data_IF_320069191850
#
_entry.id   IF_320069191850
#
_cell.length_a   1.000
_cell.length_b   1.000
_cell.length_c   1.000
_cell.angle_alpha   90.00
_cell.angle_beta   90.00
_cell.angle_gamma   90.00
#
_symmetry.space_group_name_H-M   'P 1'
#
loop_
_entity.id
_entity.type
_entity.pdbx_description
1 polymer ?
#
# COMPACT_ATOMS: atom_id res chain seq x y z
N UNK A 1 -25.83 1.67 -31.98
CA UNK A 1 -25.02 1.13 -30.83
C UNK A 1 -23.60 2.03 -31.37
N UNK A 2 -23.24 2.94 -30.57
CA UNK A 2 -22.14 3.39 -30.68
C UNK A 2 -21.12 2.40 -29.89
N UNK A 3 -20.24 1.88 -29.77
CA UNK A 3 -19.14 1.71 -28.82
C UNK A 3 -18.76 2.28 -28.56
N UNK A 4 -18.88 2.67 -26.88
CA UNK A 4 -18.05 3.80 -26.36
C UNK A 4 -16.63 2.70 -26.04
N UNK A 5 -16.20 3.02 -26.94
CA UNK A 5 -14.24 2.11 -27.45
C UNK A 5 -13.24 2.49 -26.41
N UNK A 6 -12.92 4.04 -26.03
CA UNK A 6 -12.20 4.24 -25.00
C UNK A 6 -12.42 4.10 -23.05
N UNK A 7 -10.86 4.40 -22.96
CA UNK A 7 -11.95 4.69 -21.35
C UNK A 7 -12.19 5.98 -20.88
N UNK A 8 -11.61 6.97 -22.09
CA UNK A 8 -11.90 8.62 -22.07
C UNK A 8 -13.73 8.55 -22.51
N UNK A 9 -13.84 8.25 -23.43
CA UNK A 9 -15.54 8.04 -23.28
C UNK A 9 -16.34 7.85 -22.49
N UNK A 10 -15.67 6.64 -21.55
CA UNK A 10 -16.44 6.28 -20.37
C UNK A 10 -16.42 7.51 -19.77
N UNK A 11 -15.30 7.99 -19.50
CA UNK A 11 -15.38 9.32 -18.39
C UNK A 11 -16.24 10.26 -18.80
N UNK A 12 -16.18 10.96 -19.87
CA UNK A 12 -17.30 11.73 -20.70
C UNK A 12 -18.71 11.45 -20.60
N UNK A 13 -18.99 10.01 -20.59
CA UNK A 13 -20.05 9.44 -20.18
C UNK A 13 -20.91 9.93 -18.76
N UNK A 14 -19.80 9.01 -18.13
CA UNK A 14 -20.04 8.92 -16.80
C UNK A 14 -20.42 10.89 -16.11
N UNK A 15 -19.15 12.06 -16.69
CA UNK A 15 -19.68 13.64 -16.40
C UNK A 15 -21.22 13.71 -16.99
N UNK A 16 -21.67 13.54 -18.26
CA UNK A 16 -22.87 13.71 -18.43
C UNK A 16 -23.87 13.03 -17.28
N UNK A 17 -23.74 12.07 -17.32
CA UNK A 17 -24.37 11.42 -16.24
C UNK A 17 -24.62 11.81 -15.06
N UNK A 18 -23.64 11.67 -14.61
CA UNK A 18 -23.26 12.70 -12.87
C UNK A 18 -24.10 14.44 -13.08
N UNK A 19 -23.74 14.54 -13.98
CA UNK A 19 -23.96 16.22 -14.17
C UNK A 19 -25.59 16.30 -14.24
N UNK A 20 -26.68 15.64 -15.11
CA UNK A 20 -27.92 15.21 -15.23
C UNK A 20 -28.58 14.95 -13.82
N UNK A 21 -27.96 13.22 -13.47
CA UNK A 21 -29.05 13.25 -12.11
C UNK A 21 -28.29 14.20 -11.21
N UNK A 22 -27.19 14.96 -10.86
CA UNK A 22 -27.51 15.80 -9.78
C UNK A 22 -28.53 16.64 -10.26
N UNK A 23 -28.69 17.68 -11.39
CA UNK A 23 -29.45 18.37 -11.46
C UNK A 23 -31.09 17.97 -11.78
N UNK A 24 -31.23 16.57 -11.72
CA UNK A 24 -32.57 16.26 -11.31
C UNK A 24 -33.28 15.86 -10.13
N UNK A 25 -31.71 15.53 -9.44
CA UNK A 25 -31.88 15.12 -7.93
C UNK A 25 -31.86 16.07 -6.96
N UNK A 26 -31.31 17.52 -7.42
CA UNK A 26 -31.35 18.61 -6.52
C UNK A 26 -30.03 18.37 -5.68
N UNK A 27 -29.02 17.64 -6.05
CA UNK A 27 -28.03 17.90 -5.42
C UNK A 27 -26.79 18.40 -5.64
N UNK A 28 -26.26 18.92 -4.54
CA UNK A 28 -25.68 20.10 -4.31
C UNK A 28 -23.72 20.11 -5.10
N UNK A 29 -24.15 19.22 -5.24
CA UNK A 29 -22.38 18.43 -5.80
C UNK A 29 -22.47 17.08 -6.55
N UNK A 30 -21.68 16.68 -6.92
CA UNK A 30 -21.38 15.46 -8.15
C UNK A 30 -20.27 15.19 -8.37
N UNK A 31 -19.73 13.89 -8.07
CA UNK A 31 -18.20 13.63 -9.02
C UNK A 31 -18.70 12.40 -8.99
N UNK A 32 -17.35 11.92 -10.23
CA UNK A 32 -16.95 10.20 -10.46
C UNK A 32 -16.13 10.04 -10.10
N UNK A 33 -15.69 8.40 -9.80
CA UNK A 33 -14.67 8.07 -8.87
C UNK A 33 -14.52 6.67 -9.97
N UNK A 34 -13.55 5.71 -9.05
CA UNK A 34 -13.21 4.47 -9.54
C UNK A 34 -12.25 4.24 -10.53
N UNK A 35 -12.22 3.17 -11.08
CA UNK A 35 -10.88 2.81 -11.62
C UNK A 35 -10.70 3.68 -13.56
N UNK A 36 -11.65 3.87 -14.05
CA UNK A 36 -12.01 4.91 -15.31
C UNK A 36 -11.55 6.54 -15.11
N UNK A 37 -11.96 6.66 -13.93
CA UNK A 37 -11.86 8.44 -13.19
C UNK A 37 -10.47 8.81 -13.35
N UNK A 38 -9.26 7.43 -12.24
CA UNK A 38 -8.11 7.77 -12.18
C UNK A 38 -7.15 6.69 -13.72
N UNK A 39 -7.88 6.86 -14.48
CA UNK A 39 -6.84 6.17 -15.83
C UNK A 39 -6.94 4.33 -15.82
N UNK A 40 -7.72 3.96 -14.70
CA UNK A 40 -7.21 1.85 -14.82
C UNK A 40 -8.19 1.96 -14.99
N UNK A 41 -8.93 1.80 -16.12
CA UNK A 41 -10.43 1.65 -16.67
C UNK A 41 -9.93 0.25 -17.26
N UNK A 42 -10.65 -0.37 -17.50
CA UNK A 42 -10.90 -1.73 -18.63
C UNK A 42 -12.08 -1.63 -19.45
N UNK A 43 -12.48 -2.32 -20.65
CA UNK A 43 -13.19 -2.37 -21.55
C UNK A 43 -15.14 -2.79 -20.80
N UNK A 44 -14.82 -3.51 -19.33
CA UNK A 44 -15.27 -4.20 -18.28
C UNK A 44 -15.68 -2.87 -17.26
N UNK A 45 -14.92 -2.30 -16.57
CA UNK A 45 -15.40 -0.89 -15.94
C UNK A 45 -16.93 -0.11 -16.23
N UNK A 46 -17.08 -0.31 -14.82
CA UNK A 46 -18.47 0.46 -14.71
C UNK A 46 -17.95 2.06 -14.50
N UNK A 47 -19.38 2.54 -14.15
CA UNK A 47 -19.14 4.27 -14.17
C UNK A 47 -19.54 4.46 -12.57
N UNK A 48 -18.76 4.88 -11.66
CA UNK A 48 -19.18 5.35 -10.13
C UNK A 48 -19.29 6.88 -10.28
N UNK A 49 -21.03 6.95 -9.56
CA UNK A 49 -21.18 8.38 -9.87
C UNK A 49 -21.32 8.43 -8.04
N UNK A 50 -20.81 9.70 -7.65
CA UNK A 50 -21.49 10.16 -6.39
C UNK A 50 -22.55 11.09 -6.12
N UNK A 51 -23.48 11.32 -5.84
CA UNK A 51 -24.32 12.83 -5.54
C UNK A 51 -24.29 12.89 -4.08
N UNK A 52 -23.67 14.28 -3.48
CA UNK A 52 -23.77 14.60 -2.52
C UNK A 52 -24.77 16.06 -1.97
N UNK A 53 -25.23 15.70 -0.89
CA UNK A 53 -26.51 16.78 -0.54
C UNK A 53 -27.97 15.95 -1.12
N UNK A 54 -28.17 14.97 -1.52
CA UNK A 54 -29.76 14.65 -2.12
C UNK A 54 -30.87 14.85 -0.95
N UNK A 55 -31.86 15.18 -0.74
CA UNK A 55 -32.92 15.07 0.00
C UNK A 55 -33.44 13.71 0.58
N UNK A 56 -33.06 12.45 -0.59
CA UNK A 56 -33.19 11.19 -0.40
C UNK A 56 -32.53 10.11 0.71
N UNK A 57 -31.75 11.02 1.44
CA UNK A 57 -30.83 10.26 2.41
C UNK A 57 -30.15 9.55 1.85
N UNK A 58 -28.79 8.81 2.35
CA UNK A 58 -27.68 7.77 1.79
C UNK A 58 -28.44 6.48 1.23
N UNK A 59 -28.16 6.33 -0.41
CA UNK A 59 -28.35 5.39 -1.07
C UNK A 59 -27.80 4.83 -2.28
N UNK A 60 -27.47 3.56 -2.35
CA UNK A 60 -26.53 2.57 -3.42
C UNK A 60 -27.67 2.27 -3.91
N UNK A 61 -27.56 3.16 -5.50
CA UNK A 61 -28.43 2.30 -6.77
C UNK A 61 -27.67 1.67 -8.04
N UNK A 62 -27.95 1.01 -9.05
CA UNK A 62 -26.97 0.87 -9.94
C UNK A 62 -28.12 0.64 -11.23
N UNK A 63 -27.95 0.98 -12.36
CA UNK A 63 -28.25 2.15 -13.31
C UNK A 63 -27.60 1.69 -14.95
N UNK A 64 -27.77 1.55 -15.89
CA UNK A 64 -27.39 1.50 -17.30
C UNK A 64 -27.80 2.81 -17.98
N UNK A 65 -26.53 2.91 -18.43
CA UNK A 65 -26.28 3.75 -19.79
C UNK A 65 -26.02 2.90 -21.14
N UNK A 66 -26.77 2.70 -21.79
CA UNK A 66 -26.74 1.55 -22.95
C UNK A 66 -25.99 0.04 -22.71
N UNK A 67 -25.19 -0.71 -22.41
CA UNK A 67 -24.37 -1.62 -21.99
C UNK A 67 -23.58 -1.39 -20.66
N UNK A 68 -23.16 -0.53 -20.22
CA UNK A 68 -22.39 0.27 -19.18
C UNK A 68 -23.23 0.12 -17.84
N UNK A 69 -22.67 -0.81 -17.46
CA UNK A 69 -23.02 -0.55 -15.81
C UNK A 69 -22.51 1.41 -14.99
N UNK A 70 -23.98 1.45 -14.73
CA UNK A 70 -23.50 2.76 -13.79
C UNK A 70 -24.22 2.63 -12.07
N UNK A 71 -22.95 2.84 -11.06
CA UNK A 71 -22.97 2.80 -10.00
C UNK A 71 -22.96 3.95 -9.14
N UNK A 72 -24.55 4.35 -8.73
CA UNK A 72 -24.68 5.93 -8.11
C UNK A 72 -25.17 5.61 -6.80
N UNK A 73 -24.46 6.61 -5.97
CA UNK A 73 -23.89 6.48 -4.70
C UNK A 73 -24.60 7.98 -3.86
N UNK A 74 -25.96 8.34 -3.33
CA UNK A 74 -26.17 9.29 -2.71
C UNK A 74 -25.16 9.62 -1.49
N UNK A 75 -24.23 10.28 -1.17
CA UNK A 75 -24.29 11.16 0.14
C UNK A 75 -24.92 11.98 0.86
N UNK A 76 -24.86 12.25 1.92
CA UNK A 76 -24.53 13.48 2.97
C UNK A 76 -23.67 14.57 2.97
N UNK A 77 -23.69 15.37 2.82
CA UNK A 77 -22.39 16.16 3.50
C UNK A 77 -21.49 16.17 4.98
N UNK A 78 -22.66 16.03 5.94
CA UNK A 78 -22.22 15.50 6.89
C UNK A 78 -21.55 14.13 7.25
N UNK A 79 -21.23 13.05 6.17
CA UNK A 79 -20.98 11.87 6.28
C UNK A 79 -19.58 12.04 5.66
N UNK A 80 -19.19 12.97 4.38
CA UNK A 80 -18.32 13.04 4.18
C UNK A 80 -17.41 13.95 5.08
N UNK A 81 -17.80 15.35 5.34
CA UNK A 81 -17.52 16.24 7.14
C UNK A 81 -16.64 14.99 8.00
N UNK A 82 -17.37 14.03 8.36
CA UNK A 82 -17.22 13.09 9.20
C UNK A 82 -16.12 12.67 8.99
N UNK A 83 -16.07 11.48 7.36
CA UNK A 83 -15.34 11.33 7.16
C UNK A 83 -13.92 11.78 6.90
N UNK A 84 -14.05 12.88 6.56
CA UNK A 84 -12.49 13.95 6.46
C UNK A 84 -12.13 14.26 8.06
N UNK A 85 -12.84 14.11 8.59
CA UNK A 85 -12.36 14.73 10.21
C UNK A 85 -11.77 13.70 11.20
N UNK A 86 -12.56 12.52 10.47
CA UNK A 86 -11.77 10.99 10.99
C UNK A 86 -10.46 10.82 10.23
N UNK A 87 -10.41 10.93 9.06
CA UNK A 87 -8.93 10.89 8.66
C UNK A 87 -7.62 11.49 8.95
N UNK A 88 -8.56 13.07 9.28
CA UNK A 88 -7.18 13.46 9.62
C UNK A 88 -6.81 13.72 11.11
N UNK A 89 -8.24 13.09 12.26
CA UNK A 89 -7.74 13.12 13.56
C UNK A 89 -7.26 12.35 13.61
N UNK A 90 -7.33 10.74 12.86
CA UNK A 90 -7.06 9.25 13.51
C UNK A 90 -5.41 9.46 13.10
N UNK A 91 -4.40 8.99 13.76
CA UNK A 91 -3.26 8.34 14.16
C UNK A 91 -3.60 6.48 13.68
N UNK A 92 -2.34 6.20 13.51
CA UNK A 92 -2.06 5.05 13.02
C UNK A 92 -0.96 4.86 14.10
N UNK A 93 -1.58 4.12 15.46
CA UNK A 93 -0.39 3.96 16.41
C UNK A 93 -0.37 2.49 16.97
N UNK A 94 0.61 1.85 17.16
CA UNK A 94 0.86 0.43 17.63
C UNK A 94 0.04 -0.12 18.71
N UNK A 95 -0.78 0.91 19.22
CA UNK A 95 -1.82 0.30 20.04
C UNK A 95 -3.16 0.99 20.27
N UNK A 96 -3.87 0.59 19.21
CA UNK A 96 -5.12 1.31 18.97
C UNK A 96 -5.99 1.40 20.30
N UNK A 97 -6.50 2.56 20.56
CA UNK A 97 -7.80 2.75 21.96
C UNK A 97 -8.39 3.53 21.07
N UNK A 98 -9.55 2.95 20.30
CA UNK A 98 -10.34 3.31 19.16
C UNK A 98 -11.10 3.27 18.33
N UNK A 99 -12.16 3.10 17.62
CA UNK A 99 -12.32 2.51 15.98
C UNK A 99 -11.80 3.24 14.71
N UNK A 100 -11.41 2.09 14.62
CA UNK A 100 -10.74 2.10 13.23
C UNK A 100 -11.55 2.40 11.67
N UNK A 101 -11.16 3.06 10.95
CA UNK A 101 -12.08 3.55 9.73
C UNK A 101 -12.13 2.03 8.83
N UNK A 102 -12.79 1.62 8.35
CA UNK A 102 -13.47 0.78 7.47
C UNK A 102 -12.55 0.52 6.40
N UNK A 103 -12.44 -0.46 5.65
CA UNK A 103 -11.73 -0.55 3.89
C UNK A 103 -12.53 0.62 3.17
N UNK A 104 -14.10 0.22 3.47
CA UNK A 104 -14.79 1.35 3.01
C UNK A 104 -15.00 2.73 2.79
N UNK A 105 -14.90 3.03 3.95
CA UNK A 105 -14.66 4.73 4.43
C UNK A 105 -12.94 4.77 3.72
N UNK A 106 -12.27 4.33 4.26
CA UNK A 106 -11.06 4.65 3.63
C UNK A 106 -11.20 4.88 2.14
N UNK A 107 -11.84 3.59 1.09
CA UNK A 107 -11.74 3.86 -0.09
C UNK A 107 -12.80 4.80 -0.40
N UNK A 108 -13.86 5.26 0.07
CA UNK A 108 -14.49 6.49 -0.14
C UNK A 108 -13.58 8.17 -0.12
N UNK A 109 -12.93 7.89 1.01
CA UNK A 109 -12.18 9.12 1.00
C UNK A 109 -10.97 9.39 0.04
N UNK A 110 -10.45 7.69 -0.18
CA UNK A 110 -9.22 7.86 -1.85
C UNK A 110 -9.99 8.46 -2.71
N UNK A 111 -11.50 7.85 -3.24
CA UNK A 111 -12.60 8.55 -3.74
C UNK A 111 -12.96 10.25 -3.89
N UNK A 112 -13.03 10.30 -3.01
CA UNK A 112 -13.05 11.56 -2.47
C UNK A 112 -12.39 12.51 -2.96
N UNK A 113 -10.86 12.24 -2.76
CA UNK A 113 -9.64 13.22 -2.97
C UNK A 113 -9.25 13.35 -4.63
N UNK A 114 -9.42 12.10 -4.99
CA UNK A 114 -8.87 11.32 -6.71
C UNK A 114 -9.84 11.43 -7.64
N UNK A 115 -11.21 11.70 -7.14
CA UNK A 115 -12.62 11.72 -8.08
C UNK A 115 -12.46 12.99 -8.63
N UNK A 116 -13.64 13.03 -10.62
CA UNK A 116 -13.78 14.20 -11.10
C UNK A 116 -14.69 14.54 -10.63
N UNK A 117 -14.69 15.64 -10.00
CA UNK A 117 -15.51 17.04 -9.98
C UNK A 117 -16.41 17.78 -10.99
N UNK A 118 -17.16 17.23 -11.07
CA UNK A 118 -18.35 16.57 -12.13
C UNK A 118 -19.03 18.80 -11.68
N UNK A 119 -20.27 18.48 -10.65
CA UNK A 119 -20.50 19.67 -10.30
C UNK A 119 -20.34 19.63 -8.96
N UNK A 120 -19.95 21.02 -8.29
CA UNK A 120 -20.14 21.64 -7.03
C UNK A 120 -20.47 22.99 -6.64
N UNK A 121 -20.59 22.97 -5.41
CA UNK A 121 -21.29 24.11 -4.76
C UNK A 121 -20.41 25.12 -3.89
N UNK A 122 -18.76 24.24 -4.10
CA UNK A 122 -17.66 24.55 -3.28
C UNK A 122 -17.10 23.91 -2.25
N UNK A 123 -18.31 22.92 -1.62
CA UNK A 123 -18.30 22.18 -0.28
C UNK A 123 -17.06 21.06 -0.73
N UNK A 124 -17.28 20.27 -1.88
CA UNK A 124 -16.39 18.81 -2.55
C UNK A 124 -14.98 19.98 -2.64
N UNK A 125 -14.87 20.74 -3.22
CA UNK A 125 -13.66 21.07 -3.41
C UNK A 125 -12.72 21.28 -2.04
N UNK A 126 -13.94 22.07 -0.55
CA UNK A 126 -13.08 22.46 0.38
C UNK A 126 -12.34 21.11 1.14
N UNK A 127 -13.57 20.64 0.91
CA UNK A 127 -13.24 18.72 1.72
C UNK A 127 -11.97 18.64 1.06
N UNK A 128 -11.77 18.31 0.08
CA UNK A 128 -10.47 17.55 -0.56
C UNK A 128 -9.33 18.56 -0.58
N UNK A 129 -9.53 20.17 -0.68
CA UNK A 129 -8.10 20.92 0.16
C UNK A 129 -7.88 20.54 1.49
N UNK A 130 -8.55 20.15 2.85
CA UNK A 130 -7.87 19.38 3.51
C UNK A 130 -7.47 18.56 3.92
N UNK A 131 -8.27 17.70 2.91
CA UNK A 131 -7.08 16.29 2.57
C UNK A 131 -6.18 16.86 2.33
N UNK A 132 -5.75 17.42 0.91
CA UNK A 132 -4.64 17.77 0.27
C UNK A 132 -3.30 18.45 1.31
N UNK A 133 -3.90 19.36 2.21
CA UNK A 133 -3.31 20.04 3.15
C UNK A 133 -2.53 18.92 4.01
N UNK A 134 -2.93 17.89 3.90
CA UNK A 134 -2.65 16.57 5.13
C UNK A 134 -1.98 14.95 4.26
N UNK A 135 -1.15 15.31 3.51
CA UNK A 135 -1.63 14.46 2.28
C UNK A 135 -0.77 12.94 2.91
N UNK A 136 -0.15 13.00 4.17
CA UNK A 136 0.35 11.72 4.68
C UNK A 136 -0.83 11.17 5.88
N UNK A 137 -1.88 11.72 5.90
CA UNK A 137 -2.43 11.06 6.86
C UNK A 137 -3.60 10.21 5.81
N UNK A 138 -4.08 10.37 4.97
CA UNK A 138 -5.23 9.31 4.12
C UNK A 138 -4.00 8.40 3.57
N UNK A 139 -2.64 8.74 2.75
CA UNK A 139 -1.59 7.97 2.50
C UNK A 139 -1.00 7.08 3.74
N UNK A 140 -1.48 7.05 4.54
CA UNK A 140 -0.82 6.14 5.91
C UNK A 140 -1.91 5.63 6.06
N UNK A 141 -3.11 5.65 5.98
CA UNK A 141 -4.20 4.54 6.12
C UNK A 141 -4.15 3.82 5.25
N UNK A 142 -4.22 3.73 4.03
CA UNK A 142 -3.96 2.88 2.70
C UNK A 142 -2.61 1.92 2.54
N UNK A 143 -1.55 3.10 3.08
CA UNK A 143 -0.49 2.10 3.35
C UNK A 143 -0.69 1.22 4.38
N UNK A 144 -0.84 1.20 5.38
CA UNK A 144 -1.65 0.51 6.40
C UNK A 144 -2.40 -0.60 6.25
N UNK A 145 -3.52 -0.48 5.87
CA UNK A 145 -4.43 -1.53 5.15
C UNK A 145 -3.49 -2.49 4.12
N UNK A 146 -2.62 -2.16 3.19
CA UNK A 146 -2.51 -2.46 2.54
C UNK A 146 -1.16 -3.16 3.18
N UNK A 147 -0.33 -2.96 4.13
CA UNK A 147 0.50 -3.44 4.64
C UNK A 147 -0.06 -4.80 5.35
N UNK A 148 -1.00 -4.48 6.32
CA UNK A 148 -1.99 -5.34 6.99
C UNK A 148 -2.07 -6.51 6.20
N UNK A 149 -2.54 -6.31 5.08
CA UNK A 149 -3.33 -7.68 4.25
C UNK A 149 -1.84 -8.09 3.79
N UNK A 150 -0.66 -7.21 3.54
CA UNK A 150 0.78 -8.25 2.77
C UNK A 150 1.18 -9.55 3.89
N UNK A 151 1.27 -8.72 5.51
CA UNK A 151 1.28 -9.30 6.52
C UNK A 151 0.84 -10.59 6.56
N UNK A 152 -0.76 -10.68 6.91
CA UNK A 152 -1.31 -12.02 7.28
C UNK A 152 -1.07 -12.81 5.71
N UNK A 153 -1.47 -12.58 4.80
CA UNK A 153 -1.40 -13.15 3.74
C UNK A 153 0.37 -13.83 3.42
N UNK A 154 1.52 -13.08 4.14
CA UNK A 154 2.66 -13.58 4.47
C UNK A 154 3.01 -14.56 5.09
N UNK A 155 1.86 -14.46 6.40
CA UNK A 155 2.25 -15.39 7.72
C UNK A 155 1.10 -16.74 7.14
N UNK A 156 0.33 -16.16 5.97
CA UNK A 156 -0.70 -17.90 5.38
C UNK A 156 0.83 -18.66 4.64
N UNK A 157 1.50 -17.50 4.06
CA UNK A 157 2.29 -18.51 3.44
C UNK A 157 3.55 -19.05 4.09
N UNK A 158 3.81 -18.80 4.56
CA UNK A 158 4.72 -18.90 6.08
C UNK A 158 4.37 -20.50 6.63
N UNK A 159 3.04 -20.52 7.18
CA UNK A 159 2.55 -21.59 8.02
C UNK A 159 2.77 -22.84 6.70
N UNK A 160 2.10 -22.48 5.70
CA UNK A 160 1.39 -23.37 4.93
C UNK A 160 2.31 -24.06 4.54
N UNK A 161 3.54 -23.49 3.93
CA UNK A 161 5.18 -23.80 4.19
C UNK A 161 5.71 -24.90 4.85
N UNK A 162 5.41 -24.20 6.00
CA UNK A 162 6.01 -24.89 6.89
C UNK A 162 5.17 -26.50 7.36
N UNK A 163 4.03 -26.72 6.77
CA UNK A 163 3.12 -28.10 7.12
C UNK A 163 3.90 -28.99 6.02
N UNK A 164 3.59 -30.14 6.87
CA UNK A 164 4.41 -31.53 6.00
C UNK A 164 3.68 -32.14 5.18
N UNK A 165 2.12 -31.57 4.78
CA UNK A 165 1.23 -31.91 3.72
C UNK A 165 1.67 -31.04 2.14
N UNK A 166 2.29 -32.19 1.38
CA UNK A 166 2.99 -31.16 0.12
C UNK A 166 1.67 -30.72 -0.63
N UNK A 167 -0.19 -30.76 -0.45
CA UNK A 167 -0.97 -30.20 -0.90
C UNK A 167 -1.39 -28.82 -0.17
N UNK A 168 -0.44 -28.63 0.77
CA UNK A 168 -0.43 -26.90 1.12
C UNK A 168 0.51 -26.12 0.44
N UNK A 169 1.83 -26.19 -0.82
CA UNK A 169 2.16 -25.74 -1.47
C UNK A 169 1.13 -24.78 -2.09
N UNK A 170 0.24 -25.19 -2.92
CA UNK A 170 -0.40 -24.21 -3.54
C UNK A 170 -1.12 -23.49 -3.45
N UNK A 171 -2.03 -23.56 -1.98
CA UNK A 171 -2.34 -22.70 -1.11
C UNK A 171 -1.17 -21.95 -0.64
N UNK A 172 0.28 -21.95 -0.53
CA UNK A 172 1.06 -21.19 0.19
C UNK A 172 1.65 -20.32 -1.20
N UNK A 173 1.73 -20.96 -2.67
CA UNK A 173 1.61 -19.87 -3.44
C UNK A 173 1.49 -18.66 -3.95
N UNK A 174 -0.27 -19.51 -3.48
CA UNK A 174 -1.28 -18.53 -3.53
C UNK A 174 -1.15 -16.99 -2.62
N UNK A 175 -1.33 -17.57 -1.04
CA UNK A 175 -1.11 -16.26 -0.20
C UNK A 175 0.16 -15.81 -0.37
N UNK A 176 1.48 -16.51 -0.83
CA UNK A 176 2.71 -15.41 -1.21
C UNK A 176 2.61 -14.73 -2.27
N UNK A 177 1.72 -15.08 -3.55
CA UNK A 177 1.30 -13.95 -4.45
C UNK A 177 0.55 -13.00 -4.11
N UNK A 178 -0.22 -13.06 -3.12
CA UNK A 178 -1.39 -11.59 -2.32
C UNK A 178 -0.63 -11.17 -1.35
N UNK A 179 0.95 -11.78 -0.90
CA UNK A 179 1.45 -10.85 0.22
C UNK A 179 2.06 -9.75 -0.90
N UNK A 180 2.83 -10.34 -1.80
CA UNK A 180 3.73 -9.39 -2.67
C UNK A 180 2.63 -8.59 -3.50
N UNK A 181 1.75 -9.06 -3.97
CA UNK A 181 0.44 -7.61 -4.60
C UNK A 181 -0.05 -6.97 -3.22
N UNK A 182 -0.28 -7.21 -2.08
CA UNK A 182 -0.39 -5.85 -1.36
C UNK A 182 0.60 -5.61 -0.95
N UNK A 183 1.63 -5.80 -0.65
CA UNK A 183 3.28 -5.27 -0.48
C UNK A 183 3.51 -3.99 -1.75
N UNK A 184 2.80 -4.29 -3.08
CA UNK A 184 2.84 -3.89 -4.46
C UNK A 184 2.03 -2.45 -4.37
N UNK A 185 0.91 -3.03 -3.57
CA UNK A 185 -0.03 -1.80 -2.95
C UNK A 185 0.01 -0.52 -1.96
N UNK A 186 0.73 -1.31 -0.67
CA UNK A 186 1.39 -0.18 0.11
C UNK A 186 2.63 0.11 -0.58
N UNK A 187 3.29 0.01 -1.43
CA UNK A 187 4.44 0.65 -2.15
C UNK A 187 3.46 2.05 -3.09
N UNK A 188 2.74 1.54 -3.65
CA UNK A 188 2.12 2.35 -4.83
C UNK A 188 1.19 3.47 -4.15
N UNK A 189 1.10 3.25 -2.76
CA UNK A 189 0.17 4.78 -2.14
C UNK A 189 1.73 4.96 -1.68
N UNK A 190 2.82 4.63 -1.29
CA UNK A 190 4.12 5.55 -0.61
C UNK A 190 4.74 6.21 -1.75
N UNK A 191 4.71 5.75 -3.26
CA UNK A 191 4.57 6.80 -4.22
C UNK A 191 3.44 7.71 -4.75
N UNK A 192 2.40 7.96 -3.80
CA UNK A 192 1.18 8.75 -4.15
C UNK A 192 -0.01 8.21 -4.68
N UNK A 193 0.33 7.03 -5.29
CA UNK A 193 -0.89 6.61 -6.07
C UNK A 193 -2.02 5.44 -5.31
N UNK A 194 -2.97 6.43 -4.76
CA UNK A 194 -3.50 6.12 -3.68
C UNK A 194 -5.03 5.14 -4.21
N UNK A 195 -5.07 4.94 -5.11
CA UNK A 195 -6.20 3.91 -5.80
C UNK A 195 -6.67 2.62 -4.82
N UNK A 196 -7.50 2.48 -3.89
CA UNK A 196 -8.13 1.35 -3.59
C UNK A 196 -8.64 -0.10 -4.18
N UNK A 197 -7.53 -1.03 -4.25
CA UNK A 197 -7.92 -2.31 -4.82
C UNK A 197 -6.96 -2.55 -5.62
N UNK A 198 -7.13 -3.80 -5.33
CA UNK A 198 -5.72 -4.97 -5.96
C UNK A 198 -5.38 -5.21 -6.83
N UNK A 199 -6.53 -5.01 -8.25
CA UNK A 199 -6.98 -5.61 -9.39
C UNK A 199 -5.53 -4.36 -10.26
N UNK A 200 -4.78 -3.72 -10.10
CA UNK A 200 -3.99 -2.41 -10.66
C UNK A 200 -2.98 -2.35 -9.99
N UNK A 201 -2.67 -3.16 -9.32
CA UNK A 201 -1.46 -2.76 -8.71
C UNK A 201 -0.17 -2.97 -9.89
N UNK A 202 -0.23 -3.50 -11.09
CA UNK A 202 0.93 -3.41 -11.56
C UNK A 202 0.74 -2.01 -12.66
N UNK A 203 -0.40 -1.77 -12.75
CA UNK A 203 -0.56 0.14 -13.53
C UNK A 203 -0.27 1.34 -12.47
N UNK A 204 -0.70 0.80 -11.42
CA UNK A 204 0.13 1.81 -10.39
C UNK A 204 1.33 1.40 -9.89
N UNK A 205 2.40 0.72 -9.89
CA UNK A 205 3.69 0.65 -9.53
C UNK A 205 4.25 0.93 -11.07
N UNK A 206 3.68 0.58 -12.62
CA UNK A 206 4.27 1.47 -13.58
C UNK A 206 3.87 2.78 -13.71
N UNK A 207 3.41 3.20 -12.94
CA UNK A 207 3.05 4.73 -12.76
C UNK A 207 3.53 5.72 -12.04
N UNK A 208 3.18 4.90 -10.93
CA UNK A 208 3.88 6.28 -9.76
C UNK A 208 4.84 4.73 -8.46
N UNK A 209 5.30 4.09 -9.50
CA UNK A 209 6.25 3.57 -8.66
C UNK A 209 8.07 3.76 -8.82
N UNK A 210 8.57 3.83 -7.67
CA UNK A 210 9.70 4.14 -7.51
C UNK A 210 11.13 4.36 -8.87
N UNK A 211 11.62 5.03 -9.41
CA UNK A 211 12.45 5.17 -9.82
C UNK A 211 13.37 3.50 -9.93
N UNK A 212 14.13 2.65 -10.88
CA UNK A 212 14.83 1.59 -10.41
C UNK A 212 14.14 0.27 -9.81
N UNK A 213 12.70 0.25 -9.43
CA UNK A 213 12.01 -0.50 -8.60
C UNK A 213 11.87 -1.39 -10.18
N UNK A 214 12.75 -2.99 -9.34
CA UNK A 214 12.54 -4.44 -10.44
C UNK A 214 11.47 -4.66 -10.94
N UNK A 215 10.64 -3.78 -11.81
CA UNK A 215 9.37 -4.27 -12.22
C UNK A 215 8.84 -5.15 -13.08
N UNK A 216 10.13 -5.69 -14.01
CA UNK A 216 10.42 -7.21 -14.21
C UNK A 216 10.20 -8.59 -13.35
N UNK A 217 11.02 -8.23 -12.34
CA UNK A 217 11.19 -9.23 -11.32
C UNK A 217 9.59 -9.57 -10.64
N UNK A 218 8.81 -8.06 -9.70
CA UNK A 218 7.92 -8.25 -9.33
C UNK A 218 6.95 -9.04 -10.37
N UNK A 219 7.18 -8.85 -11.62
CA UNK A 219 5.92 -9.39 -12.89
C UNK A 219 6.24 -10.96 -12.83
N UNK A 220 7.71 -11.42 -12.63
CA UNK A 220 7.74 -12.33 -12.94
C UNK A 220 7.44 -13.38 -11.87
N UNK A 221 7.75 -12.68 -10.35
CA UNK A 221 7.27 -13.72 -9.26
C UNK A 221 5.62 -13.62 -9.17
N UNK A 222 4.99 -13.03 -9.75
CA UNK A 222 3.95 -12.99 -9.63
C UNK A 222 2.80 -13.75 -10.78
N UNK A 223 3.59 -13.93 -12.12
CA UNK A 223 3.12 -14.87 -13.27
C UNK A 223 3.51 -16.46 -13.04
N UNK A 224 5.11 -16.68 -12.96
CA UNK A 224 5.71 -17.75 -12.72
C UNK A 224 4.94 -18.32 -11.93
N UNK A 225 5.24 -19.79 -11.95
CA UNK A 225 4.79 -20.87 -11.08
C UNK A 225 5.95 -21.31 -9.85
N UNK A 226 5.84 -20.67 -8.96
CA UNK A 226 6.74 -20.67 -7.67
C UNK A 226 7.19 -22.16 -7.43
N UNK A 227 6.23 -23.05 -7.86
CA UNK A 227 6.73 -24.48 -7.07
C UNK A 227 7.22 -25.22 -8.40
N UNK A 228 7.42 -24.78 -9.47
CA UNK A 228 8.49 -25.38 -10.47
C UNK A 228 9.69 -25.87 -10.54
N UNK A 229 10.42 -25.61 -9.79
CA UNK A 229 12.24 -25.53 -9.75
C UNK A 229 12.64 -26.37 -8.35
N UNK A 230 11.91 -25.51 -7.25
CA UNK A 230 12.58 -25.22 -6.18
C UNK A 230 11.27 -24.54 -5.23
N UNK A 231 10.13 -25.40 -4.49
CA UNK A 231 8.89 -24.65 -3.88
C UNK A 231 9.71 -23.87 -3.09
N UNK A 232 10.75 -24.24 -2.00
CA UNK A 232 11.07 -23.59 -0.99
C UNK A 232 11.55 -21.96 -1.22
N UNK A 233 12.59 -21.97 -2.35
CA UNK A 233 13.13 -20.82 -2.81
C UNK A 233 11.76 -20.05 -3.59
N UNK A 234 10.68 -20.44 -4.46
CA UNK A 234 10.29 -19.40 -4.62
C UNK A 234 9.65 -19.12 -3.62
N UNK A 235 8.88 -19.11 -2.74
CA UNK A 235 7.70 -19.24 -2.08
C UNK A 235 8.82 -18.18 -1.16
N UNK A 236 9.73 -18.36 -0.85
CA UNK A 236 11.14 -17.15 -0.01
C UNK A 236 11.10 -16.22 -1.00
N UNK A 237 11.55 -16.32 -2.18
CA UNK A 237 11.88 -15.04 -3.02
C UNK A 237 10.23 -14.18 -3.06
N UNK A 238 8.86 -15.00 -3.08
CA UNK A 238 7.62 -14.16 -2.94
C UNK A 238 7.63 -13.32 -1.62
N UNK A 239 7.92 -14.02 -0.63
CA UNK A 239 8.19 -13.20 0.69
C UNK A 239 9.00 -12.31 1.09
N UNK A 240 9.83 -12.79 0.75
CA UNK A 240 11.38 -11.56 0.74
C UNK A 240 11.12 -10.27 0.02
N UNK A 241 10.74 -10.36 -1.29
CA UNK A 241 10.65 -9.32 -2.27
C UNK A 241 9.55 -8.69 -1.39
N UNK A 242 8.33 -9.35 -1.50
CA UNK A 242 7.20 -8.32 -0.24
C UNK A 242 7.69 -7.85 0.96
N UNK A 243 9.39 -8.31 1.86
CA UNK A 243 9.05 -8.01 2.83
C UNK A 243 10.48 -6.21 2.59
N UNK A 244 10.89 -6.10 1.54
CA UNK A 244 11.09 -5.44 0.63
C UNK A 244 10.83 -4.04 0.22
N UNK A 245 9.37 -4.44 -0.28
CA UNK A 245 8.37 -3.56 -0.67
C UNK A 245 7.63 -2.81 0.48
N UNK A 246 7.87 -3.58 1.60
CA UNK A 246 6.71 -3.24 2.93
C UNK A 246 7.72 -2.45 3.88
N UNK A 247 9.04 -2.71 3.54
CA UNK A 247 10.14 -1.93 4.76
C UNK A 247 10.67 -0.52 3.83
N UNK A 248 10.28 -0.30 2.32
CA UNK A 248 10.41 1.11 2.11
C UNK A 248 9.57 1.25 2.34
N UNK A 249 8.33 1.20 2.07
CA UNK A 249 7.27 2.13 2.60
C UNK A 249 7.03 2.00 4.04
N UNK A 250 7.34 1.51 5.14
CA UNK A 250 7.58 1.72 6.40
C UNK A 250 8.36 2.59 6.96
N UNK A 251 9.49 2.61 6.40
CA UNK A 251 10.96 3.33 6.18
C UNK A 251 10.81 4.66 5.79
N UNK A 252 10.61 5.20 4.37
CA UNK A 252 10.89 6.28 3.41
C UNK A 252 9.05 6.54 3.40
N UNK A 253 8.70 5.75 2.53
CA UNK A 253 6.71 6.22 2.79
C UNK A 253 6.12 6.30 3.70
N UNK A 254 6.39 5.78 4.58
CA UNK A 254 5.71 6.39 6.45
C UNK A 254 6.18 8.16 6.60
N UNK A 255 7.39 8.09 6.00
CA UNK A 255 7.77 9.39 6.77
C UNK A 255 7.71 10.95 5.69
N UNK A 256 7.04 10.55 4.72
CA UNK A 256 6.43 11.20 3.44
C UNK A 256 7.78 11.54 2.63
N UNK A 257 9.19 10.77 2.99
CA UNK A 257 10.10 10.52 1.51
C UNK A 257 10.09 9.61 0.22
N UNK A 258 10.51 10.03 -0.17
CA UNK A 258 10.24 9.84 -1.68
C UNK A 258 10.83 8.32 -1.93
N UNK A 259 10.04 7.04 -2.00
CA UNK A 259 10.37 5.92 -2.29
C UNK A 259 11.28 5.71 -3.06
N UNK A 260 11.64 6.66 -4.39
CA UNK A 260 12.58 6.37 -5.23
C UNK A 260 13.74 6.45 -4.79
N UNK A 261 13.91 7.03 -3.29
CA UNK A 261 15.21 7.20 -2.82
C UNK A 261 15.89 5.84 -2.51
N UNK A 262 14.84 4.48 -2.27
CA UNK A 262 15.37 3.07 -2.01
C UNK A 262 16.55 2.59 -1.93
N UNK A 263 17.45 2.58 -2.17
CA UNK A 263 19.10 2.40 -2.63
C UNK A 263 19.53 1.54 -3.33
N UNK A 264 18.88 -0.10 -3.09
CA UNK A 264 18.85 -1.45 -3.42
C UNK A 264 17.41 -2.18 -3.44
N UNK A 265 16.97 -2.55 -4.67
CA UNK A 265 15.63 -3.85 -4.90
C UNK A 265 15.98 -4.96 -4.19
N UNK A 266 17.12 -5.77 -5.02
CA UNK A 266 17.29 -6.54 -4.73
C UNK A 266 18.12 -7.02 -3.73
N UNK A 267 17.92 -7.97 -2.91
CA UNK A 267 18.95 -8.46 -2.20
C UNK A 267 20.44 -8.50 -3.18
N UNK A 268 21.86 -8.10 -2.20
CA UNK A 268 22.71 -8.09 -2.27
C UNK A 268 23.55 -9.59 -1.93
N UNK A 269 24.94 -9.71 -2.37
CA UNK A 269 25.82 -10.89 -2.19
C UNK A 269 26.75 -10.60 -0.96
N UNK A 270 26.35 -9.28 0.37
CA UNK A 270 26.79 -8.72 0.84
C UNK A 270 26.34 -9.79 2.16
N UNK A 271 26.97 -9.95 3.28
CA UNK A 271 27.24 -10.97 4.87
C UNK A 271 25.73 -10.35 5.76
N UNK A 272 25.35 -9.63 5.63
CA UNK A 272 24.10 -8.83 6.43
C UNK A 272 22.89 -9.65 5.57
N UNK A 273 22.26 -10.20 5.78
CA UNK A 273 20.52 -10.64 5.99
C UNK A 273 19.84 -10.57 6.90
N UNK A 274 18.97 -9.75 6.64
CA UNK A 274 17.57 -9.53 7.12
C UNK A 274 17.20 -11.09 7.05
N UNK A 275 16.30 -11.34 8.24
CA UNK A 275 15.48 -12.83 8.52
C UNK A 275 14.37 -12.58 8.26
N UNK A 276 13.96 -13.42 7.16
CA UNK A 276 12.85 -13.50 6.75
C UNK A 276 11.85 -13.92 7.26
N UNK A 277 11.90 -14.31 8.64
CA UNK A 277 10.54 -14.17 9.45
C UNK A 277 10.48 -13.50 9.82
N UNK A 278 10.18 -12.01 9.62
CA UNK A 278 9.84 -10.89 10.01
C UNK A 278 9.15 -10.06 9.23
N UNK A 279 7.80 -9.00 9.17
CA UNK A 279 7.51 -8.46 8.24
C UNK A 279 7.26 -6.87 9.20
N UNK A 280 7.61 -5.87 8.33
CA UNK A 280 7.51 -4.66 9.15
C UNK A 280 6.39 -4.51 8.59
N UNK A 281 5.68 -3.57 9.86
CA UNK A 281 4.37 -2.75 10.16
C UNK A 281 4.77 -1.29 10.62
N UNK A 282 4.39 -0.04 10.10
CA UNK A 282 4.82 1.18 10.46
C UNK A 282 3.17 1.68 11.28
N UNK A 283 3.73 2.57 12.53
CA UNK A 283 2.66 3.48 12.90
C UNK A 283 3.65 4.41 13.38
N UNK A 284 2.62 5.41 13.29
CA UNK A 284 2.87 7.21 13.27
C UNK A 284 4.10 7.17 14.60
N UNK A 285 4.13 6.69 15.83
CA UNK A 285 5.56 6.01 16.51
C UNK A 285 6.66 5.18 16.26
N UNK A 286 6.86 4.66 15.64
CA UNK A 286 7.34 3.35 15.24
C UNK A 286 7.42 2.34 13.83
N UNK A 287 8.15 1.52 13.69
CA UNK A 287 8.05 0.35 12.80
C UNK A 287 7.75 -0.73 13.83
N UNK A 288 7.15 -1.61 13.63
CA UNK A 288 6.92 -3.06 14.25
C UNK A 288 7.45 -4.04 13.29
N UNK A 289 8.65 -4.92 13.90
CA UNK A 289 8.71 -6.36 13.16
C UNK A 289 8.07 -7.02 13.76
N UNK A 290 7.56 -8.02 12.72
CA UNK A 290 6.17 -8.99 13.51
C UNK A 290 6.56 -10.40 12.76
N UNK A 291 6.96 -11.45 13.58
CA UNK A 291 7.20 -12.68 13.44
C UNK A 291 5.58 -13.38 13.67
N UNK A 292 4.90 -14.04 12.53
CA UNK A 292 4.08 -15.08 12.45
C UNK A 292 3.71 -15.91 13.63
N UNK A 293 3.17 -15.46 15.00
CA UNK A 293 3.21 -16.45 15.97
C UNK A 293 3.64 -16.21 17.08
N UNK A 294 5.08 -15.06 17.00
CA UNK A 294 6.19 -15.57 17.49
C UNK A 294 6.58 -13.65 17.99
N UNK A 295 8.16 -13.57 18.01
CA UNK A 295 8.14 -12.46 18.68
C UNK A 295 7.70 -11.36 17.90
N UNK A 296 7.67 -9.86 19.01
CA UNK A 296 7.33 -8.87 18.03
C UNK A 296 8.70 -7.39 18.43
N UNK A 297 9.32 -6.56 17.82
CA UNK A 297 9.84 -6.03 18.43
C UNK A 297 9.59 -4.69 17.52
N UNK A 298 9.58 -3.63 18.65
CA UNK A 298 9.27 -2.36 18.40
C UNK A 298 10.59 -1.56 17.92
N UNK A 299 10.97 -0.77 16.49
CA UNK A 299 12.01 -0.10 16.23
C UNK A 299 11.64 1.21 15.74
N UNK A 300 12.31 2.17 16.80
CA UNK A 300 12.28 3.87 16.16
C UNK A 300 12.70 3.43 14.51
N UNK A 301 12.55 4.54 13.86
CA UNK A 301 12.49 4.36 12.21
C UNK A 301 13.62 4.09 11.44
N UNK A 302 15.15 4.75 12.29
CA UNK A 302 15.79 4.62 11.74
C UNK A 302 16.73 3.67 12.00
N UNK A 303 16.47 2.96 13.05
CA UNK A 303 16.74 1.54 13.60
C UNK A 303 16.02 0.57 12.47
N UNK A 304 15.04 0.78 12.02
CA UNK A 304 14.19 -0.10 10.85
C UNK A 304 14.81 0.15 9.71
N UNK A 305 14.84 1.28 9.38
CA UNK A 305 15.98 1.77 8.11
C UNK A 305 17.16 0.44 7.96
N UNK A 306 18.09 0.91 9.12
CA UNK A 306 19.17 -0.16 8.80
C UNK A 306 19.41 -1.59 8.62
N UNK A 307 17.72 -1.70 9.43
CA UNK A 307 17.64 -3.29 9.40
C UNK A 307 16.81 -3.56 7.70
N UNK A 308 16.10 -2.53 6.86
CA UNK A 308 15.71 -2.39 5.97
C UNK A 308 17.05 -2.90 4.61
N UNK A 309 17.76 -2.32 4.84
CA UNK A 309 19.27 -2.15 4.01
C UNK A 309 20.20 -3.27 4.12
N UNK A 310 19.91 -3.74 5.42
CA UNK A 310 21.10 -5.01 5.43
C UNK A 310 20.68 -6.24 5.00
N UNK A 311 19.77 -6.19 3.72
CA UNK A 311 19.63 -7.09 2.57
C UNK A 311 20.45 -7.88 1.52
N UNK A 312 21.37 -8.69 2.11
CA UNK A 312 22.56 -9.16 1.63
C UNK A 312 23.46 -7.86 1.29
N UNK A 313 24.04 -7.31 2.04
CA UNK A 313 24.94 -5.93 2.17
C UNK A 313 26.13 -5.96 3.24
N UNK A 314 27.10 -5.46 3.02
CA UNK A 314 27.85 -5.30 4.16
C UNK A 314 27.73 -3.97 5.10
N UNK A 315 27.86 -4.22 6.29
CA UNK A 315 28.05 -2.94 7.21
C UNK A 315 28.40 -1.72 6.88
N UNK A 316 29.24 -1.77 5.71
CA UNK A 316 29.99 -0.24 5.33
C UNK A 316 29.00 0.28 3.98
N UNK A 317 28.43 -0.66 3.51
CA UNK A 317 27.36 0.53 2.01
C UNK A 317 26.06 -0.22 3.24
N UNK A 318 25.79 -0.52 4.25
CA UNK A 318 24.55 -0.15 4.86
C UNK A 318 24.60 1.21 5.73
N UNK A 319 26.13 1.62 6.17
CA UNK A 319 25.77 2.91 6.96
C UNK A 319 26.21 3.79 5.96
N UNK A 320 27.03 4.24 4.46
CA UNK A 320 27.12 4.65 3.47
C UNK A 320 25.22 5.19 3.06
N UNK A 321 24.20 4.05 2.94
CA UNK A 321 23.11 4.00 2.70
C UNK A 321 22.19 4.99 3.74
N UNK A 322 22.72 4.71 4.85
CA UNK A 322 22.09 5.59 5.99
C UNK A 322 22.59 6.64 6.21
N UNK A 323 23.27 6.91 6.31
CA UNK A 323 24.00 8.32 6.59
C UNK A 323 23.19 9.09 4.59
N UNK A 324 23.31 8.75 3.47
CA UNK A 324 22.34 9.24 2.85
C UNK A 324 21.14 9.47 2.94
N UNK A 325 20.57 8.54 3.42
CA UNK A 325 19.21 8.75 3.79
C UNK A 325 18.61 9.75 4.97
N UNK A 326 19.62 9.75 5.67
CA UNK A 326 19.72 10.65 7.17
C UNK A 326 19.32 12.35 6.95
N UNK A 327 19.92 12.72 5.80
CA UNK A 327 19.59 14.24 5.01
C UNK A 327 18.29 14.35 4.78
N UNK A 328 17.56 13.39 4.23
CA UNK A 328 16.41 13.11 3.89
C UNK A 328 15.34 13.52 4.48
N UNK A 329 14.75 13.42 6.04
CA UNK A 329 14.22 13.02 6.92
C UNK A 329 14.74 13.68 8.25
N UNK A 330 13.66 14.00 9.32
CA UNK A 330 14.17 14.52 10.40
C UNK A 330 14.32 13.26 11.47
N UNK A 331 13.54 11.80 10.68
CA UNK A 331 13.10 10.81 11.32
C UNK A 331 14.42 9.72 11.35
N UNK A 332 15.49 10.61 10.32
CA UNK A 332 16.18 9.56 10.67
C UNK A 332 17.67 10.70 11.04
N UNK A 333 17.86 11.85 11.26
CA UNK A 333 18.60 12.52 11.41
C UNK A 333 19.89 12.24 12.67
N UNK A 334 19.58 11.79 13.43
CA UNK A 334 20.40 10.75 14.34
C UNK A 334 21.11 9.20 14.10
N UNK A 335 21.43 9.04 12.86
CA UNK A 335 21.98 8.30 12.12
C UNK A 335 23.44 8.92 11.71
N UNK A 336 24.51 8.57 12.58
CA UNK A 336 25.81 7.98 12.46
C UNK A 336 26.78 7.25 12.11
N UNK A 337 27.92 6.92 11.48
CA UNK A 337 28.20 5.69 11.62
C UNK A 337 28.68 4.82 12.67
N UNK A 338 28.87 5.53 13.53
CA UNK A 338 28.84 4.84 14.96
C UNK A 338 27.59 4.26 15.65
N UNK A 339 26.36 5.36 15.62
CA UNK A 339 25.04 4.90 15.43
C UNK A 339 24.36 3.58 14.58
N UNK A 340 25.10 3.97 13.06
CA UNK A 340 24.72 2.36 12.57
C UNK A 340 25.36 1.10 12.69
N UNK A 341 26.56 0.98 13.03
CA UNK A 341 27.70 0.26 13.56
C UNK A 341 26.80 -0.79 14.92
N UNK A 342 26.57 0.42 16.23
CA UNK A 342 25.93 -0.40 16.88
C UNK A 342 24.11 -0.68 16.62
N UNK A 343 23.68 -0.28 16.28
CA UNK A 343 22.07 -0.70 15.35
C UNK A 343 22.66 -2.38 14.88
N UNK A 344 23.43 -1.93 13.98
CA UNK A 344 23.76 -3.42 13.18
C UNK A 344 24.04 -4.41 14.05
N UNK A 345 24.76 -4.50 15.02
CA UNK A 345 25.81 -5.58 16.19
C UNK A 345 23.91 -5.82 17.10
N UNK A 346 23.30 -4.89 17.70
CA UNK A 346 22.00 -5.00 18.37
C UNK A 346 20.77 -5.77 17.64
N UNK A 347 20.73 -5.58 15.96
CA UNK A 347 19.96 -6.35 15.64
C UNK A 347 20.07 -7.83 15.51
N UNK A 348 21.60 -7.72 15.04
CA UNK A 348 22.13 -9.31 15.62
C UNK A 348 21.96 -10.02 16.43
N UNK A 349 22.59 -9.15 17.52
CA UNK A 349 21.78 -10.42 19.00
C UNK A 349 20.62 -10.27 19.20
N UNK A 350 19.63 -9.82 18.60
CA UNK A 350 18.36 -9.63 18.21
C UNK A 350 18.13 -10.83 17.42
N UNK A 351 18.36 -11.54 16.42
CA UNK A 351 18.58 -12.19 15.51
C UNK A 351 17.57 -11.70 14.67
N UNK A 352 17.59 -10.79 14.56
CA UNK A 352 17.08 -10.04 13.08
C UNK A 352 17.70 -9.86 11.93
N UNK A 353 19.11 -10.13 12.15
CA UNK A 353 20.12 -10.64 10.76
C UNK A 353 20.65 -11.24 10.99
N UNK A 354 21.14 -12.06 10.23
CA UNK A 354 21.77 -13.18 9.77
C UNK A 354 22.96 -13.42 8.97
N UNK A 355 23.55 -13.98 9.43
CA UNK A 355 25.49 -13.96 8.81
C UNK A 355 25.29 -15.16 7.70
N UNK A 356 25.43 -15.58 6.89
CA UNK A 356 25.90 -16.17 5.53
C UNK A 356 26.66 -17.01 5.93
N UNK A 357 26.41 -18.10 6.73
CA UNK A 357 27.38 -19.04 7.37
C UNK A 357 26.55 -19.56 8.49
N UNK A 358 26.00 -19.03 9.37
CA UNK A 358 25.48 -19.86 10.40
C UNK A 358 24.47 -20.92 9.94
N UNK A 359 24.82 -22.40 10.10
CA UNK A 359 23.65 -23.28 10.03
C UNK A 359 22.81 -22.64 10.93
N UNK A 360 21.60 -22.72 10.71
CA UNK A 360 20.45 -22.49 11.24
C UNK A 360 20.29 -23.80 12.53
N UNK A 361 21.02 -23.87 13.37
CA UNK A 361 20.32 -24.94 14.05
C UNK A 361 19.24 -24.53 14.61
N UNK A 362 18.03 -25.51 14.53
CA UNK A 362 17.05 -25.56 14.62
C UNK A 362 16.51 -25.21 16.21
N UNK A 363 16.18 -24.22 16.69
CA UNK A 363 15.39 -23.90 17.81
C UNK A 363 14.12 -23.99 17.58
#
# INVERSE_FOLDING_TARGET
MTAVSSAQDRVRLGRSIASRLAASTHADAAFLAGSSAVGLGSATSDIDVYLVGAPTGEKRQQMFADDIRVDVQHLSLDTLESLVDWVLGTGVHSDPAGETLSDREIALAVRLRTGDIVTDSGTLAALRNRLDEHPLRLSRLVMNTWMLAAFFAAEDCLGLRQSDDPSDLDPAALAGRRALVCAGKALAAAGGDLYFGEKWVWRQLARSGPDGFPFAEFQRLLRDDPLAVDPQAGLTALTSFAQTCLIATATLGWQGVDVSRWPAWPAGSGPLRRSPAFLPRAYDDMVTLVQPVGRHFRLPPDTALVWGLSDGRSPQTVTEYALRLSKESPAFAGLTEERCRRITIELREAGLLTEQGGQWGAM
#
